data_IF_446252733321
#
_entry.id   IF_446252733321
#
_cell.length_a   1.000
_cell.length_b   1.000
_cell.length_c   1.000
_cell.angle_alpha   90.00
_cell.angle_beta   90.00
_cell.angle_gamma   90.00
#
_symmetry.space_group_name_H-M   'P 1'
#
loop_
_entity.id
_entity.type
_entity.pdbx_description
1 polymer ?
#
# COMPACT_ATOMS: atom_id res chain seq x y z
N UNK A 1 -9.72 -29.08 -2.53
CA UNK A 1 -10.46 -28.29 -3.51
C UNK A 1 -9.84 -26.91 -3.41
N UNK A 2 -8.99 -27.03 -4.75
CA UNK A 2 -8.46 -25.36 -5.41
C UNK A 2 -9.42 -24.64 -5.58
N UNK A 3 -9.62 -23.29 -4.48
CA UNK A 3 -10.65 -21.95 -4.58
C UNK A 3 -9.82 -21.67 -6.10
N UNK A 4 -10.44 -21.46 -6.74
CA UNK A 4 -10.27 -21.06 -8.37
C UNK A 4 -10.02 -19.40 -7.69
N UNK A 5 -8.51 -18.89 -7.51
CA UNK A 5 -8.84 -17.25 -6.94
C UNK A 5 -8.88 -16.82 -8.56
N UNK A 6 -9.97 -16.09 -8.43
CA UNK A 6 -10.63 -14.74 -9.62
C UNK A 6 -9.11 -13.98 -9.20
N UNK A 7 -8.61 -14.09 -10.60
CA UNK A 7 -7.48 -13.09 -10.60
C UNK A 7 -8.19 -11.16 -10.48
N UNK A 8 -9.21 -10.76 -11.00
CA UNK A 8 -9.95 -9.38 -10.82
C UNK A 8 -10.06 -9.44 -9.66
N UNK A 9 -10.16 -10.36 -8.30
CA UNK A 9 -10.20 -9.79 -7.34
C UNK A 9 -8.84 -9.23 -6.48
N UNK A 10 -8.09 -9.43 -7.35
CA UNK A 10 -5.71 -8.59 -6.72
C UNK A 10 -6.18 -7.67 -7.46
N UNK A 11 -6.98 -6.79 -8.55
CA UNK A 11 -6.77 -5.55 -8.46
C UNK A 11 -8.10 -4.54 -7.49
N UNK A 12 -8.50 -5.36 -6.70
CA UNK A 12 -9.40 -4.88 -5.27
C UNK A 12 -8.29 -4.12 -4.11
N UNK A 13 -8.79 -3.52 -3.52
CA UNK A 13 -8.01 -3.24 -2.64
C UNK A 13 -8.52 -3.83 -1.42
N UNK A 14 -7.52 -3.57 -0.05
CA UNK A 14 -7.59 -3.80 0.74
C UNK A 14 -6.51 -4.08 2.01
N UNK A 15 -6.66 -4.75 3.10
CA UNK A 15 -5.14 -5.20 3.76
C UNK A 15 -4.31 -6.81 3.01
N UNK A 16 -3.30 -6.29 3.35
CA UNK A 16 -2.66 -7.78 3.39
C UNK A 16 -1.25 -7.66 4.11
N UNK A 17 -0.78 -9.32 4.39
CA UNK A 17 0.37 -9.23 5.32
C UNK A 17 1.25 -9.70 4.39
N UNK A 18 2.63 -9.55 4.77
CA UNK A 18 4.04 -10.35 4.23
C UNK A 18 4.24 -10.97 5.15
N UNK A 19 4.38 -12.64 5.24
CA UNK A 19 5.26 -12.90 6.34
C UNK A 19 6.65 -13.46 6.06
N UNK A 20 7.19 -13.71 7.19
CA UNK A 20 8.39 -14.92 6.89
C UNK A 20 8.67 -16.00 7.40
N UNK A 21 8.49 -16.75 6.57
CA UNK A 21 8.02 -18.57 6.91
C UNK A 21 9.40 -18.66 8.10
N UNK A 22 10.65 -18.10 8.01
CA UNK A 22 11.69 -18.43 9.05
C UNK A 22 11.74 -18.09 9.97
N UNK A 23 11.34 -16.85 10.34
CA UNK A 23 11.39 -16.26 11.69
C UNK A 23 9.64 -15.61 12.61
N UNK A 24 8.86 -16.37 10.97
CA UNK A 24 6.89 -15.80 11.91
C UNK A 24 6.68 -14.60 11.80
N UNK A 25 7.26 -13.55 11.43
CA UNK A 25 7.84 -12.19 11.81
C UNK A 25 6.34 -12.22 10.57
N UNK A 26 5.98 -10.58 10.99
CA UNK A 26 4.28 -10.09 9.95
C UNK A 26 4.65 -8.70 9.71
N UNK A 27 4.63 -8.34 8.49
CA UNK A 27 4.25 -6.99 7.96
C UNK A 27 2.66 -6.78 7.53
N UNK A 28 2.18 -5.92 8.06
CA UNK A 28 0.64 -5.67 7.69
C UNK A 28 0.68 -4.20 6.89
N UNK A 29 -0.17 -4.37 5.56
CA UNK A 29 -0.16 -3.11 4.66
C UNK A 29 -1.68 -3.09 4.45
N UNK A 30 -1.73 -1.79 3.89
CA UNK A 30 -3.27 -1.62 3.13
C UNK A 30 -2.62 -1.13 1.94
N UNK A 31 -3.86 -1.48 0.73
CA UNK A 31 -3.33 -0.81 -0.61
C UNK A 31 -4.76 -0.78 -1.07
N UNK A 32 -4.99 0.27 -2.18
CA UNK A 32 -6.02 0.42 -3.58
C UNK A 32 -6.24 -0.80 -4.77
N UNK A 33 -5.00 -1.40 -4.60
CA UNK A 33 -4.89 -2.14 -5.48
C UNK A 33 -4.03 -3.26 -4.81
N UNK A 34 -4.31 -4.56 -4.85
CA UNK A 34 -3.17 -5.71 -4.41
C UNK A 34 -1.93 -5.68 -4.90
N UNK A 35 -2.52 -6.08 -6.69
CA UNK A 35 -1.59 -6.37 -7.57
C UNK A 35 -0.11 -5.30 -8.05
N UNK A 36 -0.95 -4.30 -8.35
CA UNK A 36 0.20 -3.30 -7.91
C UNK A 36 1.23 -2.87 -6.60
N UNK A 37 0.46 -3.36 -5.83
CA UNK A 37 1.31 -3.05 -4.70
C UNK A 37 2.48 -4.24 -4.28
N UNK A 38 1.82 -5.57 -4.79
CA UNK A 38 2.82 -6.60 -4.80
C UNK A 38 4.15 -6.65 -5.38
N UNK A 39 3.92 -6.15 -6.48
CA UNK A 39 5.08 -5.89 -7.40
C UNK A 39 6.03 -5.07 -6.94
N UNK A 40 5.49 -3.42 -6.69
CA UNK A 40 6.47 -2.49 -5.98
C UNK A 40 6.59 -3.25 -4.74
N UNK A 41 6.27 -4.03 -3.60
CA UNK A 41 6.98 -4.42 -2.60
C UNK A 41 8.10 -5.41 -2.97
N UNK A 42 7.86 -6.30 -3.88
CA UNK A 42 8.42 -7.63 -4.58
C UNK A 42 10.48 -6.42 -5.45
N UNK A 43 10.01 -5.18 -5.81
CA UNK A 43 11.10 -4.30 -6.87
C UNK A 43 11.62 -4.13 -5.82
N UNK A 44 11.24 -3.33 -4.79
CA UNK A 44 12.06 -2.56 -3.46
C UNK A 44 12.90 -3.77 -2.72
N UNK A 45 12.16 -5.09 -2.36
CA UNK A 45 13.11 -6.08 -1.87
C UNK A 45 13.96 -6.33 -2.30
N UNK A 46 13.92 -6.53 -3.62
CA UNK A 46 14.96 -6.76 -4.81
C UNK A 46 16.34 -5.67 -4.58
N UNK A 47 16.21 -4.65 -4.88
CA UNK A 47 16.91 -3.44 -5.10
C UNK A 47 17.16 -2.96 -3.69
N UNK A 48 16.76 -3.99 -2.72
CA UNK A 48 17.47 -2.98 -1.18
C UNK A 48 17.07 -1.88 -0.64
N UNK A 49 15.82 -0.86 -1.59
CA UNK A 49 15.47 -0.01 -1.17
C UNK A 49 13.79 -0.29 -0.21
N UNK A 50 13.86 -1.13 0.38
CA UNK A 50 12.68 -1.21 0.71
C UNK A 50 12.04 -0.60 2.44
N UNK A 51 11.22 0.33 2.74
CA UNK A 51 10.84 1.69 3.77
C UNK A 51 10.91 0.57 4.91
N UNK A 52 10.75 -0.62 5.12
CA UNK A 52 10.84 -1.38 6.25
C UNK A 52 12.27 -2.00 6.47
N UNK A 53 13.54 -1.80 6.96
CA UNK A 53 14.44 -2.04 7.23
C UNK A 53 14.80 -3.27 7.78
N UNK A 54 14.07 -3.89 8.60
CA UNK A 54 13.83 -5.06 9.68
C UNK A 54 13.27 -5.96 8.34
N UNK A 55 12.40 -5.52 7.73
CA UNK A 55 12.00 -6.32 6.63
C UNK A 55 13.25 -6.52 5.38
N UNK A 56 13.97 -5.76 4.79
CA UNK A 56 14.74 -5.60 3.96
C UNK A 56 16.45 -6.77 4.56
N UNK A 57 16.16 -6.54 5.60
CA UNK A 57 17.28 -7.07 6.20
C UNK A 57 17.25 -8.58 6.40
N UNK A 58 16.04 -9.17 6.51
CA UNK A 58 15.18 -10.83 6.80
C UNK A 58 15.68 -11.08 5.35
N UNK A 59 15.18 -10.10 4.50
CA UNK A 59 15.08 -10.78 3.37
C UNK A 59 16.35 -11.40 2.63
N UNK A 60 17.39 -9.90 2.80
CA UNK A 60 18.90 -9.97 2.61
C UNK A 60 19.23 -11.04 3.35
N UNK A 61 18.99 -11.67 4.40
CA UNK A 61 19.15 -13.04 5.14
C UNK A 61 19.16 -14.27 4.62
N UNK A 62 17.22 -14.62 4.81
CA UNK A 62 16.74 -15.18 4.21
C UNK A 62 16.40 -15.85 3.09
N UNK A 63 16.60 -14.62 2.05
CA UNK A 63 16.04 -14.93 0.59
C UNK A 63 14.47 -14.82 0.62
N UNK A 64 14.04 -13.83 -0.21
CA UNK A 64 12.97 -14.01 -0.68
C UNK A 64 11.89 -14.95 -0.98
N UNK A 65 12.69 -16.20 -1.31
CA UNK A 65 11.23 -17.03 -1.41
C UNK A 65 11.05 -17.64 -0.23
N UNK A 66 11.46 -17.12 1.21
CA UNK A 66 11.03 -17.19 2.52
C UNK A 66 9.87 -16.41 2.75
N UNK A 67 9.34 -15.53 1.80
CA UNK A 67 8.35 -14.69 2.44
C UNK A 67 6.98 -14.81 1.01
N UNK A 68 5.82 -14.82 1.98
CA UNK A 68 4.31 -14.82 1.49
C UNK A 68 4.07 -13.35 1.27
N UNK A 69 3.28 -12.96 0.63
CA UNK A 69 1.89 -12.10 0.47
C UNK A 69 0.47 -12.73 0.73
N UNK A 70 0.25 -12.19 1.41
CA UNK A 70 -1.58 -12.81 1.89
C UNK A 70 -2.44 -11.95 1.47
N UNK A 71 -3.60 -11.70 1.24
CA UNK A 71 -4.49 -10.83 1.33
C UNK A 71 -5.01 -11.31 2.85
N UNK A 72 -5.46 -10.14 3.49
CA UNK A 72 -6.27 -10.43 4.51
C UNK A 72 -7.65 -10.06 4.48
N UNK A 73 -7.62 -9.12 3.82
CA UNK A 73 -9.12 -8.39 3.75
C UNK A 73 -9.37 -7.77 2.29
N UNK A 74 -10.08 -8.21 1.61
CA UNK A 74 -10.81 -6.67 0.59
C UNK A 74 -11.93 -5.65 1.15
N UNK A 75 -11.16 -4.67 0.71
CA UNK A 75 -11.78 -3.49 1.67
C UNK A 75 -11.37 -2.27 0.74
N UNK A 76 -13.03 -1.59 0.10
CA UNK A 76 -12.46 -0.48 -0.67
C UNK A 76 -12.40 0.69 -0.24
N UNK A 77 -12.82 0.70 1.20
CA UNK A 77 -13.17 2.25 1.94
C UNK A 77 -11.79 2.28 2.48
N UNK A 78 -11.10 3.60 2.62
CA UNK A 78 -9.49 3.41 3.12
C UNK A 78 -9.97 3.78 4.68
N UNK A 79 -10.63 4.73 5.11
CA UNK A 79 -11.14 4.97 6.48
C UNK A 79 -11.21 3.08 7.00
N UNK A 80 -11.74 2.14 6.49
CA UNK A 80 -12.20 1.22 7.10
C UNK A 80 -10.46 0.15 7.20
N UNK A 81 -9.96 0.75 5.72
CA UNK A 81 -8.65 -0.19 5.80
C UNK A 81 -7.67 0.36 6.64
N UNK A 82 -7.53 1.25 7.02
CA UNK A 82 -6.45 2.45 8.11
C UNK A 82 -6.86 1.74 9.16
N UNK A 83 -8.44 1.76 9.65
CA UNK A 83 -9.28 1.41 11.57
C UNK A 83 -8.25 -0.22 11.31
N UNK A 84 -8.29 -1.53 9.89
CA UNK A 84 -8.63 -2.58 10.33
C UNK A 84 -6.81 -2.74 10.23
N UNK A 85 -5.57 -2.13 9.83
CA UNK A 85 -4.66 -2.31 9.60
C UNK A 85 -3.93 -1.97 11.13
N UNK A 86 -4.62 -0.94 11.57
CA UNK A 86 -4.16 -0.43 13.40
C UNK A 86 -4.84 -1.64 14.21
N UNK A 87 -5.86 -2.18 13.64
CA UNK A 87 -6.53 -3.67 14.53
C UNK A 87 -4.99 -4.48 14.50
N UNK A 88 -4.74 -4.77 13.19
CA UNK A 88 -4.46 -6.02 13.20
C UNK A 88 -2.89 -5.76 13.93
N UNK A 89 -1.87 -4.80 13.62
CA UNK A 89 -0.86 -3.94 14.29
C UNK A 89 -1.23 -4.21 15.92
N UNK A 90 -2.16 -4.20 16.45
CA UNK A 90 -2.20 -3.57 17.91
C UNK A 90 -2.58 -5.57 18.35
N UNK A 91 -2.85 -6.09 17.76
CA UNK A 91 -3.41 -7.16 17.94
C UNK A 91 -2.22 -8.38 18.02
N UNK A 92 -1.26 -8.10 17.46
CA UNK A 92 0.14 -9.23 16.95
C UNK A 92 0.97 -8.43 18.06
N UNK A 93 1.91 -9.17 18.93
CA UNK A 93 2.80 -9.11 19.22
C UNK A 93 4.06 -8.14 18.72
N UNK A 94 4.78 -7.27 19.51
CA UNK A 94 5.55 -6.51 19.08
C UNK A 94 7.09 -7.64 18.18
N UNK A 95 7.01 -8.62 18.82
CA UNK A 95 8.30 -9.69 18.63
C UNK A 95 8.14 -10.55 17.49
N UNK A 96 6.79 -10.12 16.64
CA UNK A 96 6.38 -10.75 15.39
C UNK A 96 5.65 -9.46 14.40
N UNK A 97 6.16 -8.67 14.54
CA UNK A 97 5.61 -7.66 13.58
C UNK A 97 7.17 -6.47 13.17
N UNK A 98 7.36 -6.35 12.06
CA UNK A 98 7.87 -5.62 11.00
C UNK A 98 7.53 -4.45 10.66
N UNK A 99 6.80 -4.21 11.19
CA UNK A 99 5.79 -2.40 10.85
C UNK A 99 6.43 -1.70 12.17
N UNK A 100 6.91 -0.42 11.46
CA UNK A 100 8.02 0.41 12.44
C UNK A 100 6.75 0.81 13.47
N UNK A 101 6.96 0.53 14.68
CA UNK A 101 6.05 0.94 16.16
C UNK A 101 6.14 2.83 15.85
N UNK A 102 7.11 3.42 15.72
CA UNK A 102 7.41 4.40 15.99
C UNK A 102 6.61 5.37 14.57
N UNK A 103 5.47 5.94 14.55
CA UNK A 103 5.03 7.29 13.47
C UNK A 103 6.09 7.57 13.00
N UNK A 104 7.10 7.30 11.93
CA UNK A 104 7.58 8.70 11.55
C UNK A 104 6.80 9.70 10.92
N UNK A 105 6.90 10.43 12.60
CA UNK A 105 6.59 11.92 12.15
C UNK A 105 7.38 12.96 10.84
N UNK A 106 6.71 12.33 9.71
CA UNK A 106 7.36 12.95 8.69
C UNK A 106 6.85 14.20 8.41
N UNK A 107 7.36 15.56 9.02
CA UNK A 107 6.68 16.45 8.69
C UNK A 107 7.20 17.06 7.34
N UNK A 108 6.09 16.18 6.73
CA UNK A 108 6.17 16.17 5.08
C UNK A 108 5.72 17.49 5.01
N UNK A 109 6.26 18.52 4.54
CA UNK A 109 6.10 19.89 3.75
C UNK A 109 5.04 19.08 2.58
N UNK A 110 3.95 19.88 2.78
CA UNK A 110 2.75 19.34 1.62
C UNK A 110 3.88 19.41 0.34
N UNK A 111 3.63 18.47 -0.48
CA UNK A 111 3.84 18.74 -2.49
C UNK A 111 2.78 19.86 -2.42
N UNK A 112 3.64 20.98 -2.63
CA UNK A 112 3.09 22.31 -3.52
C UNK A 112 2.56 21.80 -4.63
N UNK A 113 1.14 20.74 -4.50
CA UNK A 113 0.80 20.20 -5.53
C UNK A 113 0.62 21.65 -7.17
N UNK A 114 0.62 21.40 -7.76
CA UNK A 114 0.26 22.57 -9.27
C UNK A 114 -0.89 22.84 -9.19
N UNK A 115 -1.25 24.25 -8.55
CA UNK A 115 -2.73 24.95 -8.48
C UNK A 115 -3.12 24.63 -9.82
N UNK A 116 -4.29 23.84 -10.41
CA UNK A 116 -4.96 23.37 -11.73
C UNK A 116 -6.42 24.58 -11.34
N UNK A 117 -6.47 24.77 -12.72
CA UNK A 117 -7.71 25.69 -13.18
C UNK A 117 -8.37 24.77 -14.13
N UNK A 118 -9.28 24.37 -13.31
CA UNK A 118 -10.18 23.21 -14.22
C UNK A 118 -11.66 23.42 -14.94
N UNK A 119 -12.25 24.03 -15.66
CA UNK A 119 -13.65 25.12 -15.94
C UNK A 119 -13.90 26.15 -15.26
N UNK A 120 -12.70 27.06 -14.79
CA UNK A 120 -13.06 27.71 -13.93
C UNK A 120 -12.95 28.02 -12.29
N UNK A 121 -12.54 26.87 -11.96
CA UNK A 121 -12.71 26.13 -10.64
C UNK A 121 -11.01 26.15 -10.27
N UNK A 122 -10.51 26.42 -9.06
CA UNK A 122 -9.53 26.34 -8.79
C UNK A 122 -8.84 25.03 -7.64
N UNK A 123 -8.24 24.11 -8.15
CA UNK A 123 -7.86 23.17 -7.40
C UNK A 123 -6.63 23.04 -6.52
N UNK A 124 -6.60 22.60 -5.54
CA UNK A 124 -4.93 22.32 -4.99
C UNK A 124 -4.24 21.30 -5.75
N UNK A 125 -5.03 20.16 -6.60
CA UNK A 125 -4.04 19.17 -7.05
C UNK A 125 -5.19 18.62 -7.94
N UNK A 126 -4.62 17.78 -9.30
CA UNK A 126 -4.94 16.76 -10.26
C UNK A 126 -6.29 15.74 -9.55
N UNK A 127 -5.00 15.30 -8.50
CA UNK A 127 -5.64 14.08 -7.49
C UNK A 127 -6.95 14.84 -6.70
N UNK A 128 -7.07 15.64 -6.44
CA UNK A 128 -8.45 16.42 -5.48
C UNK A 128 -9.73 17.39 -6.40
N UNK A 129 -8.79 17.56 -7.98
CA UNK A 129 -10.11 17.41 -8.98
C UNK A 129 -10.60 16.15 -9.50
N UNK A 130 -9.53 15.15 -9.53
CA UNK A 130 -10.33 13.47 -10.28
C UNK A 130 -11.43 13.35 -9.04
N UNK A 131 -10.92 13.22 -7.88
CA UNK A 131 -11.98 12.92 -6.82
C UNK A 131 -13.30 13.67 -6.52
N UNK A 132 -13.33 14.78 -7.39
CA UNK A 132 -14.67 15.56 -7.27
C UNK A 132 -15.65 15.41 -8.35
N UNK A 133 -14.56 15.36 -9.73
CA UNK A 133 -15.17 15.05 -11.08
C UNK A 133 -15.32 13.59 -11.47
N UNK A 134 -15.20 13.13 -10.71
CA UNK A 134 -15.13 10.99 -10.87
C UNK A 134 -15.10 11.10 -12.50
N UNK A 135 -14.02 10.11 -13.33
CA UNK A 135 -13.31 9.58 -14.51
C UNK A 135 -13.65 10.30 -15.48
N UNK A 136 -14.34 11.14 -15.68
CA UNK A 136 -15.11 12.19 -17.05
C UNK A 136 -14.10 13.15 -17.27
N UNK A 137 -13.01 13.46 -17.34
CA UNK A 137 -12.07 14.50 -17.62
C UNK A 137 -11.33 13.87 -19.18
N UNK A 138 -11.70 14.26 -20.33
CA UNK A 138 -11.37 14.38 -21.32
C UNK A 138 -10.62 15.47 -21.41
N UNK A 139 -9.40 15.41 -21.48
CA UNK A 139 -8.30 16.62 -21.98
C UNK A 139 -8.07 16.38 -23.29
N UNK A 140 -8.93 17.67 -23.23
CA UNK A 140 -8.85 18.51 -24.81
C UNK A 140 -7.67 18.93 -24.67
N UNK A 141 -6.26 18.33 -25.73
CA UNK A 141 -5.20 19.33 -26.26
C UNK A 141 -5.51 20.34 -27.05
N UNK A 142 -5.87 21.59 -26.47
CA UNK A 142 -5.47 22.43 -27.39
C UNK A 142 -4.32 23.33 -28.25
N UNK A 143 -4.59 23.07 -29.50
CA UNK A 143 -2.66 23.58 -30.11
C UNK A 143 -2.09 24.73 -29.76
#
# INVERSE_FOLDING_TARGET
MQQSLNLFEFRKGGVYKIICSKNNKIYYGQTSCFIRRGFQHLDFLKEGEHSCLDLQKDVNDYGIDKFRFEIVQIESQLDKRLKLEKKLIEKTPSSLLYNPTKPHSFQTKPRIAQRIKILGSSYPSIAEASRIFGNHLVISGGN
#
